data_IF_634125741960
#
_entry.id   IF_634125741960
#
_cell.length_a   1.000
_cell.length_b   1.000
_cell.length_c   1.000
_cell.angle_alpha   90.00
_cell.angle_beta   90.00
_cell.angle_gamma   90.00
#
_symmetry.space_group_name_H-M   'P 1'
#
loop_
_entity.id
_entity.type
_entity.pdbx_description
1 polymer ?
#
# COMPACT_ATOMS: atom_id res chain seq x y z
N UNK A 1 41.08 45.28 51.66
CA UNK A 1 40.57 46.21 50.94
C UNK A 1 40.43 46.17 49.86
N UNK A 2 39.89 46.91 48.41
CA UNK A 2 39.77 46.32 47.05
C UNK A 2 40.09 45.45 46.40
N UNK A 3 39.47 44.47 45.37
CA UNK A 3 38.54 44.99 44.31
C UNK A 3 39.19 44.60 43.31
N UNK A 4 39.06 43.05 42.32
CA UNK A 4 38.92 43.06 41.26
C UNK A 4 40.11 42.70 39.98
N UNK A 5 39.92 41.51 39.38
CA UNK A 5 39.22 41.77 38.24
C UNK A 5 38.70 40.08 38.23
N UNK A 6 37.62 39.85 37.57
CA UNK A 6 37.07 38.52 37.35
C UNK A 6 37.56 39.00 35.47
N UNK A 7 37.69 38.33 34.85
CA UNK A 7 37.61 37.82 33.38
C UNK A 7 36.68 36.75 32.40
N UNK A 8 36.10 36.83 32.53
CA UNK A 8 34.87 35.52 32.06
C UNK A 8 35.32 35.21 30.65
N UNK A 9 35.59 34.04 30.51
CA UNK A 9 35.31 33.33 29.43
C UNK A 9 34.10 33.15 28.67
N UNK A 10 33.57 33.67 27.72
CA UNK A 10 32.47 33.43 27.38
C UNK A 10 32.65 32.49 26.42
N UNK A 11 32.07 31.29 26.67
CA UNK A 11 32.40 30.06 25.44
C UNK A 11 31.01 30.08 24.36
N UNK A 12 31.36 29.91 23.23
CA UNK A 12 30.50 30.27 22.17
C UNK A 12 29.84 29.28 22.02
N UNK A 13 28.99 28.52 22.80
CA UNK A 13 27.98 27.33 22.30
C UNK A 13 27.62 27.23 21.07
N UNK A 14 27.84 26.92 20.18
CA UNK A 14 27.93 26.66 18.40
C UNK A 14 26.23 25.89 18.85
N UNK A 15 24.80 25.75 18.77
CA UNK A 15 23.95 24.90 18.43
C UNK A 15 23.87 24.32 16.93
N UNK A 16 24.64 23.52 16.79
CA UNK A 16 24.23 22.57 15.74
C UNK A 16 22.65 22.42 15.29
N UNK A 17 22.37 23.53 14.56
CA UNK A 17 20.77 22.71 14.21
C UNK A 17 20.84 21.89 13.12
N UNK A 18 20.60 20.57 13.52
CA UNK A 18 20.55 19.37 12.67
C UNK A 18 19.34 19.50 11.67
N UNK A 19 19.18 19.89 10.98
CA UNK A 19 18.05 20.03 9.84
C UNK A 19 17.83 18.65 9.62
N UNK A 20 17.32 17.65 10.30
CA UNK A 20 16.71 16.65 10.01
C UNK A 20 15.97 16.78 8.51
N UNK A 21 15.93 16.62 7.18
CA UNK A 21 15.48 16.15 6.40
C UNK A 21 15.03 15.25 6.98
N UNK A 22 13.56 15.42 7.25
CA UNK A 22 12.49 14.10 7.04
C UNK A 22 12.64 13.42 5.46
N UNK A 23 13.11 12.42 5.51
CA UNK A 23 13.11 11.43 4.56
C UNK A 23 12.02 10.71 4.48
N UNK A 24 10.74 10.91 4.01
CA UNK A 24 9.60 9.85 4.19
C UNK A 24 10.59 8.38 3.43
N UNK A 25 10.57 7.77 4.51
CA UNK A 25 10.99 6.43 3.90
C UNK A 25 10.27 5.60 2.57
N UNK A 26 10.57 5.39 1.86
CA UNK A 26 9.54 4.80 1.06
C UNK A 26 9.25 3.10 1.36
N UNK A 27 8.25 2.50 0.66
CA UNK A 27 8.14 1.33 1.66
C UNK A 27 7.32 -0.01 0.34
N UNK A 28 8.17 0.50 -0.43
CA UNK A 28 7.90 -0.73 -1.89
C UNK A 28 9.17 -1.32 -1.54
N UNK A 29 9.15 -2.68 -2.02
CA UNK A 29 9.96 -3.89 -2.22
C UNK A 29 10.54 -3.65 -0.78
N UNK A 30 9.92 -4.46 0.04
CA UNK A 30 10.29 -4.44 1.75
C UNK A 30 11.63 -5.40 2.10
N UNK A 31 11.68 -6.25 0.72
CA UNK A 31 12.39 -7.48 0.63
C UNK A 31 13.52 -7.67 -0.11
N UNK A 32 13.88 -6.43 -0.81
CA UNK A 32 14.62 -6.16 -1.71
C UNK A 32 14.58 -7.56 -2.86
N UNK A 33 13.60 -7.74 -3.24
CA UNK A 33 13.58 -8.70 -4.58
C UNK A 33 12.79 -8.86 -5.24
N UNK A 34 12.96 -6.93 -6.07
CA UNK A 34 12.33 -6.82 -7.41
C UNK A 34 11.13 -6.65 -7.33
N UNK A 35 10.33 -6.82 -5.85
CA UNK A 35 8.83 -6.39 -5.71
C UNK A 35 8.38 -4.86 -6.05
N UNK A 36 9.32 -4.28 -7.25
CA UNK A 36 8.81 -3.06 -7.31
C UNK A 36 8.48 -2.26 -8.41
N UNK A 37 7.99 -3.38 -9.69
CA UNK A 37 7.66 -3.42 -10.77
C UNK A 37 6.28 -3.39 -11.15
N UNK A 38 5.54 -2.92 -11.71
CA UNK A 38 4.43 -2.57 -12.30
C UNK A 38 4.65 -2.56 -14.33
N UNK A 39 3.61 -3.19 -15.07
CA UNK A 39 3.60 -2.98 -16.33
C UNK A 39 2.44 -2.07 -17.46
N UNK A 40 2.82 -2.04 -18.04
CA UNK A 40 1.52 -0.67 -18.92
C UNK A 40 2.05 -0.77 -20.15
N UNK A 41 1.05 -1.42 -20.73
CA UNK A 41 1.08 -1.92 -22.18
C UNK A 41 1.70 -0.94 -23.36
N UNK A 42 1.66 0.56 -22.91
CA UNK A 42 1.86 1.24 -23.94
C UNK A 42 2.82 2.53 -23.47
N UNK A 43 3.44 1.65 -22.36
CA UNK A 43 4.58 2.78 -21.77
C UNK A 43 5.46 1.61 -20.87
N UNK A 44 5.73 0.54 -21.09
CA UNK A 44 6.74 -0.60 -20.33
C UNK A 44 6.74 -0.48 -18.64
N UNK A 45 7.64 -0.81 -18.24
CA UNK A 45 8.00 -1.26 -16.89
C UNK A 45 7.71 0.40 -16.17
N UNK A 46 6.98 0.01 -14.86
CA UNK A 46 7.38 1.39 -14.17
C UNK A 46 7.61 0.52 -13.10
N UNK A 47 8.19 1.07 -12.61
CA UNK A 47 9.20 1.27 -11.30
C UNK A 47 9.11 2.10 -9.64
N UNK A 48 8.17 1.32 -9.05
CA UNK A 48 7.80 2.20 -8.06
C UNK A 48 8.97 2.32 -6.73
N UNK A 49 9.85 1.93 -6.88
CA UNK A 49 10.89 2.29 -5.92
C UNK A 49 12.24 2.83 -6.75
N UNK A 50 12.32 3.62 -7.54
CA UNK A 50 14.15 3.92 -7.96
C UNK A 50 15.16 4.63 -7.14
N UNK A 51 15.86 3.63 -7.50
CA UNK A 51 17.37 3.63 -6.67
C UNK A 51 18.00 4.92 -6.94
N UNK A 52 16.97 5.86 -5.99
CA UNK A 52 17.63 7.53 -6.41
C UNK A 52 18.12 8.16 -4.83
N UNK A 53 18.64 8.67 -4.71
CA UNK A 53 19.08 9.49 -3.04
C UNK A 53 18.18 10.92 -3.38
N UNK A 54 17.08 11.03 -3.64
CA UNK A 54 16.09 12.07 -3.79
C UNK A 54 14.54 12.47 -3.16
N UNK A 55 14.76 13.03 -2.61
CA UNK A 55 13.81 13.65 -1.79
C UNK A 55 12.10 13.40 -2.68
N UNK A 56 11.36 12.26 -1.67
CA UNK A 56 10.33 12.00 -2.45
C UNK A 56 10.08 11.33 -3.55
N UNK A 57 11.08 10.59 -4.15
CA UNK A 57 11.55 9.56 -5.17
C UNK A 57 10.86 8.20 -4.70
N UNK A 58 10.66 7.19 -4.59
CA UNK A 58 9.77 6.24 -4.75
C UNK A 58 8.63 6.24 -4.34
N UNK A 59 7.35 4.99 -3.99
CA UNK A 59 6.05 5.45 -3.93
C UNK A 59 5.79 4.96 -2.09
N UNK A 60 5.44 6.13 -1.27
CA UNK A 60 4.72 5.69 0.07
C UNK A 60 3.37 5.41 0.00
N UNK A 61 3.08 4.23 0.64
CA UNK A 61 1.79 3.60 1.11
C UNK A 61 1.54 4.02 2.52
N UNK A 62 0.39 5.06 2.42
CA UNK A 62 -0.08 5.05 4.28
C UNK A 62 -1.51 4.36 4.40
N UNK A 63 -2.60 4.62 5.41
CA UNK A 63 -3.74 4.54 5.36
C UNK A 63 -4.41 5.23 4.53
N UNK A 64 -4.08 6.43 4.17
CA UNK A 64 -5.08 7.86 3.70
C UNK A 64 -4.57 8.08 1.98
N UNK A 65 -3.26 7.41 1.76
CA UNK A 65 -2.54 8.05 0.26
C UNK A 65 -1.49 6.99 0.53
N UNK A 66 -1.44 7.46 -1.23
CA UNK A 66 -0.05 7.42 -1.81
C UNK A 66 0.66 8.15 -1.89
N UNK A 67 1.95 8.73 -2.15
CA UNK A 67 2.89 9.49 -1.95
C UNK A 67 4.42 9.15 -2.85
N UNK A 68 4.89 10.48 -3.13
CA UNK A 68 6.36 10.32 -4.18
C UNK A 68 6.01 9.85 -5.79
N UNK A 69 6.62 10.07 -6.12
CA UNK A 69 7.17 9.71 -7.80
C UNK A 69 7.78 8.46 -7.95
N UNK A 70 6.80 7.62 -8.75
CA UNK A 70 7.54 6.44 -9.64
C UNK A 70 7.87 6.51 -11.09
N UNK A 71 9.01 5.98 -11.44
CA UNK A 71 9.63 6.31 -12.75
C UNK A 71 8.94 4.80 -13.73
N UNK A 72 8.64 5.51 -14.66
CA UNK A 72 8.16 4.71 -16.05
C UNK A 72 8.94 4.83 -17.17
N UNK A 73 9.17 3.61 -17.60
CA UNK A 73 10.64 4.02 -18.51
C UNK A 73 10.31 4.80 -19.93
N UNK A 74 9.01 4.53 -20.23
CA UNK A 74 9.03 5.18 -21.79
C UNK A 74 8.63 6.60 -21.62
N UNK A 75 7.91 7.08 -20.47
CA UNK A 75 7.20 8.62 -19.97
C UNK A 75 7.73 9.22 -19.01
N UNK A 76 8.94 8.87 -18.27
CA UNK A 76 9.28 9.47 -17.24
C UNK A 76 8.74 9.37 -16.04
N UNK A 77 8.57 10.61 -15.45
CA UNK A 77 8.09 10.25 -13.75
C UNK A 77 6.48 10.70 -13.39
N UNK A 78 6.03 9.59 -12.86
CA UNK A 78 4.39 10.13 -12.45
C UNK A 78 4.45 10.46 -10.57
N UNK A 79 4.19 11.41 -10.87
CA UNK A 79 3.75 11.95 -9.28
C UNK A 79 2.42 11.29 -8.78
N UNK A 80 2.59 10.73 -7.43
CA UNK A 80 1.20 9.50 -6.84
C UNK A 80 0.50 10.94 -5.72
N UNK A 81 1.15 11.97 -5.50
CA UNK A 81 0.34 13.05 -5.01
C UNK A 81 0.53 14.41 -5.45
N UNK A 82 -0.10 14.59 -6.38
CA UNK A 82 -0.34 16.24 -7.13
C UNK A 82 -1.28 16.85 -6.24
N UNK A 83 -0.93 18.17 -6.81
CA UNK A 83 -1.74 19.50 -5.77
C UNK A 83 -3.12 18.87 -6.38
N UNK A 84 -3.86 18.56 -7.25
CA UNK A 84 -5.02 18.89 -7.62
C UNK A 84 -5.24 17.44 -7.83
N UNK A 85 -4.90 16.64 -7.39
CA UNK A 85 -5.19 15.13 -7.46
C UNK A 85 -4.61 14.35 -6.34
N UNK A 86 -4.01 13.16 -6.75
CA UNK A 86 -3.82 12.15 -5.65
C UNK A 86 -4.14 10.85 -5.76
N UNK A 87 -3.59 10.34 -5.50
CA UNK A 87 -3.98 8.96 -5.26
C UNK A 87 -4.33 8.57 -3.66
N UNK A 88 -5.21 8.10 -3.43
CA UNK A 88 -5.81 7.79 -1.95
C UNK A 88 -5.84 6.33 -1.68
N UNK A 89 -6.09 6.05 -0.53
CA UNK A 89 -5.59 4.72 -0.05
C UNK A 89 -7.29 4.93 1.09
N UNK A 90 -8.34 4.02 0.87
CA UNK A 90 -9.41 4.05 2.53
C UNK A 90 -9.20 3.54 3.63
N UNK A 91 -7.70 2.90 3.36
CA UNK A 91 -7.03 2.16 4.74
C UNK A 91 -7.14 0.89 4.76
N UNK A 92 -8.42 0.32 3.61
CA UNK A 92 -8.68 -0.90 3.86
C UNK A 92 -7.57 -1.72 2.86
N UNK A 93 -7.20 -1.01 1.38
CA UNK A 93 -6.40 -1.55 0.67
C UNK A 93 -6.56 -0.66 -0.77
N UNK A 94 -8.04 -0.29 -0.74
CA UNK A 94 -8.76 -0.26 -2.23
C UNK A 94 -8.31 1.33 -2.36
N UNK A 95 -7.60 1.29 -3.19
CA UNK A 95 -7.05 2.58 -3.91
C UNK A 95 -7.74 3.52 -4.88
N UNK A 96 -7.75 4.63 -5.16
CA UNK A 96 -8.94 5.73 -5.89
C UNK A 96 -7.70 6.83 -5.79
N UNK A 97 -8.40 7.75 -7.13
CA UNK A 97 -8.30 8.77 -7.17
C UNK A 97 -7.02 8.64 -8.21
N UNK A 98 -6.25 9.95 -8.75
CA UNK A 98 -5.73 10.19 -9.35
C UNK A 98 -3.91 10.42 -9.96
N UNK A 99 -3.01 9.40 -10.08
CA UNK A 99 -1.72 9.94 -10.45
C UNK A 99 -1.51 11.14 -11.47
N UNK A 100 -0.15 11.53 -11.72
CA UNK A 100 0.20 12.96 -12.50
C UNK A 100 1.41 12.40 -13.60
N UNK A 101 1.55 12.26 -14.57
CA UNK A 101 2.62 12.15 -15.24
C UNK A 101 2.68 13.40 -16.42
N UNK A 102 3.91 13.79 -16.52
CA UNK A 102 4.28 15.51 -17.09
C UNK A 102 3.80 15.13 -18.17
N UNK A 103 4.27 13.76 -18.84
CA UNK A 103 4.24 13.81 -20.40
C UNK A 103 2.76 13.12 -20.92
N UNK A 104 2.13 12.04 -19.72
CA UNK A 104 0.56 11.04 -20.14
C UNK A 104 -0.47 11.73 -19.26
N UNK A 105 -0.73 12.65 -18.86
CA UNK A 105 -1.54 13.71 -17.79
C UNK A 105 -2.11 12.60 -16.63
N UNK A 106 -3.52 12.65 -16.42
CA UNK A 106 -3.92 11.70 -15.70
C UNK A 106 -4.37 10.61 -15.34
N UNK A 107 -3.87 10.01 -14.43
CA UNK A 107 -3.71 8.16 -14.63
C UNK A 107 -4.86 7.42 -13.18
N UNK A 108 -5.40 7.11 -13.71
CA UNK A 108 -6.61 6.76 -12.40
C UNK A 108 -6.35 5.15 -12.31
N UNK A 109 -6.47 5.54 -10.67
CA UNK A 109 -6.26 3.97 -10.03
C UNK A 109 -7.59 3.47 -9.43
N UNK A 110 -8.75 3.84 -9.62
CA UNK A 110 -9.96 3.07 -9.88
C UNK A 110 -10.91 3.34 -10.97
N UNK A 111 -10.41 3.34 -12.51
CA UNK A 111 -11.21 3.03 -13.42
C UNK A 111 -12.48 2.54 -13.91
N UNK A 112 -13.05 3.37 -14.24
CA UNK A 112 -14.46 2.81 -14.33
C UNK A 112 -14.93 2.50 -16.31
N UNK A 113 -15.22 1.15 -16.61
CA UNK A 113 -15.39 1.12 -18.17
C UNK A 113 -16.94 1.60 -18.28
N UNK A 114 -17.46 2.24 -19.03
CA UNK A 114 -18.81 2.68 -19.31
C UNK A 114 -19.14 1.49 -19.94
N UNK A 115 -20.51 0.81 -19.45
CA UNK A 115 -21.20 -0.23 -19.49
C UNK A 115 -20.43 -1.92 -19.29
N UNK A 116 -19.41 -1.61 -18.53
CA UNK A 116 -18.62 -3.16 -17.83
C UNK A 116 -19.11 -2.69 -16.40
N UNK A 117 -19.81 -3.81 -15.81
CA UNK A 117 -20.17 -4.07 -14.23
C UNK A 117 -18.82 -4.15 -13.63
N UNK A 118 -18.00 -4.81 -14.30
CA UNK A 118 -16.60 -5.63 -13.35
C UNK A 118 -15.88 -4.11 -12.76
N UNK A 119 -15.06 -4.55 -11.79
CA UNK A 119 -14.43 -3.70 -10.69
C UNK A 119 -12.93 -4.13 -11.34
N UNK A 120 -12.02 -2.54 -11.81
CA UNK A 120 -10.40 -2.63 -12.30
C UNK A 120 -9.55 -2.12 -11.41
N UNK A 121 -10.00 -1.42 -10.16
CA UNK A 121 -9.54 -0.81 -9.24
C UNK A 121 -8.31 -1.30 -8.75
N UNK A 122 -7.25 -0.74 -8.44
CA UNK A 122 -5.90 -0.94 -7.49
C UNK A 122 -6.63 -1.68 -6.22
N UNK A 123 -6.15 -2.56 -6.07
CA UNK A 123 -6.40 -3.03 -4.41
C UNK A 123 -4.94 -3.29 -4.09
N UNK A 124 -4.75 -3.41 -2.67
CA UNK A 124 -3.32 -4.01 -1.73
C UNK A 124 -3.62 -4.98 -0.85
N UNK A 125 -3.40 -5.68 -0.92
CA UNK A 125 -4.12 -7.63 0.15
C UNK A 125 -2.99 -7.00 1.10
N UNK A 126 -3.44 -7.94 2.16
CA UNK A 126 -2.86 -7.80 3.51
C UNK A 126 -1.71 -8.13 3.87
N UNK A 127 -1.09 -9.06 2.69
CA UNK A 127 0.66 -9.47 2.31
C UNK A 127 1.37 -8.06 1.92
N UNK A 128 0.37 -6.78 1.60
CA UNK A 128 1.26 -5.83 1.09
C UNK A 128 1.50 -6.10 -0.93
N UNK A 129 0.92 -7.22 -1.48
CA UNK A 129 0.61 -7.24 -2.73
C UNK A 129 -0.26 -6.28 -3.40
N UNK A 130 0.24 -5.68 -4.06
CA UNK A 130 -0.49 -4.66 -5.20
C UNK A 130 -1.37 -5.88 -6.50
N UNK A 131 -2.32 -5.90 -6.90
CA UNK A 131 -3.65 -6.16 -8.11
C UNK A 131 -4.47 -5.12 -8.66
N UNK A 132 -4.85 -5.41 -9.28
CA UNK A 132 -5.72 -4.58 -10.22
C UNK A 132 -5.42 -4.03 -11.54
N UNK A 133 -5.93 -2.75 -11.95
CA UNK A 133 -5.34 -1.74 -13.51
C UNK A 133 -5.38 -0.25 -12.76
N UNK A 134 -4.39 0.48 -13.39
CA UNK A 134 -4.58 1.71 -13.60
C UNK A 134 -4.90 1.82 -14.70
N UNK A 135 -5.50 3.26 -15.22
CA UNK A 135 -5.45 3.63 -16.51
C UNK A 135 -5.24 5.07 -16.57
N UNK A 136 -4.69 5.52 -17.31
CA UNK A 136 -4.10 6.75 -18.57
C UNK A 136 -4.90 7.00 -19.58
N UNK A 137 -6.13 8.18 -19.82
CA UNK A 137 -6.43 8.31 -21.31
C UNK A 137 -5.04 8.12 -22.64
N UNK A 138 -3.97 8.38 -22.08
CA UNK A 138 -3.20 8.71 -23.44
C UNK A 138 -1.87 7.71 -22.75
N UNK A 139 -1.95 6.62 -22.12
CA UNK A 139 -1.55 5.24 -22.32
C UNK A 139 -1.85 3.79 -22.24
N UNK A 140 -3.50 3.87 -21.84
CA UNK A 140 -3.89 2.59 -21.42
C UNK A 140 -3.85 2.32 -20.27
N UNK A 141 -3.99 0.88 -20.22
CA UNK A 141 -3.91 0.07 -18.87
C UNK A 141 -2.41 -0.39 -18.57
N UNK A 142 -2.68 -0.33 -16.89
CA UNK A 142 -1.20 -0.76 -16.29
C UNK A 142 -1.93 -1.48 -15.32
N UNK A 143 -1.20 -2.70 -15.10
CA UNK A 143 -1.42 -3.47 -14.41
C UNK A 143 -0.36 -4.04 -13.22
N UNK A 144 -0.69 -4.05 -12.34
CA UNK A 144 0.11 -4.06 -10.68
C UNK A 144 0.78 -5.27 -10.32
N UNK A 145 0.51 -6.31 -10.99
CA UNK A 145 1.00 -7.68 -10.68
C UNK A 145 0.82 -8.83 -12.17
N UNK A 146 1.45 -9.62 -12.37
CA UNK A 146 1.07 -10.70 -12.97
C UNK A 146 1.72 -11.67 -12.46
N UNK A 147 0.96 -13.25 -13.11
CA UNK A 147 2.18 -14.18 -12.61
C UNK A 147 1.97 -15.19 -14.36
N UNK A 148 1.40 -14.51 -15.14
CA UNK A 148 2.45 -15.12 -16.44
C UNK A 148 1.84 -14.10 -17.79
N UNK A 149 2.23 -13.94 -18.55
CA UNK A 149 3.32 -14.78 -19.01
C UNK A 149 4.80 -14.71 -18.63
N UNK A 150 4.89 -13.67 -17.88
CA UNK A 150 6.27 -13.37 -17.10
C UNK A 150 5.32 -12.39 -15.67
N UNK A 151 5.99 -13.43 -14.72
CA UNK A 151 5.90 -12.64 -13.13
C UNK A 151 6.51 -11.44 -12.68
N UNK A 152 5.84 -10.79 -12.44
CA UNK A 152 6.08 -9.47 -11.59
C UNK A 152 4.98 -8.52 -10.57
N UNK A 153 5.10 -7.95 -10.14
CA UNK A 153 4.40 -7.34 -9.13
C UNK A 153 4.59 -6.21 -8.07
N UNK A 154 3.74 -5.46 -7.94
CA UNK A 154 4.46 -4.16 -6.83
C UNK A 154 3.87 -4.52 -5.57
N UNK A 155 4.78 -4.50 -4.31
CA UNK A 155 4.35 -5.11 -2.93
C UNK A 155 5.25 -3.82 -2.14
N UNK A 156 4.42 -3.76 -0.65
CA UNK A 156 4.71 -2.94 -0.19
C UNK A 156 4.98 -3.05 1.59
N UNK A 157 6.11 -2.61 2.10
CA UNK A 157 5.23 -3.03 4.00
C UNK A 157 4.35 -2.26 4.57
N UNK A 158 3.57 -1.46 3.54
CA UNK A 158 2.07 -0.99 4.03
C UNK A 158 1.59 -2.22 4.23
N UNK A 159 0.97 -2.64 5.59
CA UNK A 159 -0.19 -3.62 5.27
C UNK A 159 -1.45 -2.88 5.85
N UNK A 160 -2.63 -3.66 5.24
CA UNK A 160 -3.79 -3.00 5.97
C UNK A 160 -4.25 -3.76 7.03
N UNK A 161 -4.07 -2.77 7.96
CA UNK A 161 -4.99 -3.52 9.80
C UNK A 161 -5.97 -4.49 9.09
N UNK A 162 -5.68 -5.80 9.43
CA UNK A 162 -6.76 -6.64 8.94
C UNK A 162 -7.76 -6.32 9.65
N UNK A 163 -8.97 -6.17 9.34
CA UNK A 163 -10.38 -5.67 9.91
C UNK A 163 -11.44 -7.03 9.25
N UNK A 164 -12.16 -7.24 10.83
CA UNK A 164 -12.90 -8.51 10.08
C UNK A 164 -14.60 -7.93 9.34
N UNK A 165 -14.47 -8.37 8.11
CA UNK A 165 -15.51 -7.45 7.67
C UNK A 165 -16.41 -8.87 6.76
N UNK A 166 -16.72 -8.32 5.79
CA UNK A 166 -17.49 -8.92 4.74
C UNK A 166 -17.01 -10.00 4.18
N UNK A 167 -15.67 -9.68 3.12
CA UNK A 167 -14.97 -11.01 2.80
C UNK A 167 -14.50 -11.90 3.76
N UNK A 168 -14.38 -11.86 4.61
CA UNK A 168 -13.92 -12.74 6.45
C UNK A 168 -15.37 -13.53 6.01
N UNK A 169 -16.36 -12.57 6.30
CA UNK A 169 -17.79 -13.80 6.41
C UNK A 169 -18.03 -14.01 5.37
N UNK A 170 -17.64 -13.65 4.25
CA UNK A 170 -17.72 -14.44 2.81
C UNK A 170 -17.04 -16.14 2.64
N UNK A 171 -15.69 -15.96 3.21
CA UNK A 171 -14.87 -16.90 3.36
C UNK A 171 -15.27 -17.97 4.88
N UNK A 172 -15.66 -17.37 5.59
CA UNK A 172 -16.71 -18.19 6.52
C UNK A 172 -18.00 -19.15 5.80
N UNK A 173 -18.52 -18.39 5.22
CA UNK A 173 -19.54 -19.49 4.39
C UNK A 173 -19.16 -20.24 3.47
N UNK A 174 -18.14 -19.88 3.16
CA UNK A 174 -17.92 -20.82 2.09
C UNK A 174 -17.16 -22.28 2.72
N UNK A 175 -17.00 -22.18 4.23
CA UNK A 175 -16.22 -23.24 4.59
C UNK A 175 -18.20 -23.81 5.98
N UNK A 176 -18.82 -23.43 5.67
CA UNK A 176 -19.74 -23.50 6.52
C UNK A 176 -20.40 -24.78 6.74
N UNK A 177 -20.51 -25.73 7.63
CA UNK A 177 -20.79 -26.91 7.83
C UNK A 177 -19.94 -27.91 7.03
N UNK A 178 -18.92 -27.76 6.84
CA UNK A 178 -17.64 -28.19 6.48
C UNK A 178 -17.18 -28.95 8.04
N UNK A 179 -16.94 -30.18 7.76
CA UNK A 179 -16.08 -31.21 8.91
C UNK A 179 -14.96 -31.61 8.69
N UNK A 180 -13.96 -31.74 9.60
CA UNK A 180 -12.63 -32.34 9.65
C UNK A 180 -11.56 -31.53 9.90
N UNK A 181 -10.31 -32.04 10.32
CA UNK A 181 -9.27 -31.31 11.03
C UNK A 181 -8.66 -29.97 10.15
N UNK A 182 -7.89 -29.30 11.03
CA UNK A 182 -7.13 -27.63 9.86
C UNK A 182 -8.41 -26.64 8.75
N UNK A 183 -9.62 -26.77 9.48
CA UNK A 183 -10.76 -26.19 8.68
C UNK A 183 -9.97 -24.65 9.11
N UNK A 184 -10.10 -23.61 7.82
CA UNK A 184 -9.39 -22.25 8.80
C UNK A 184 -10.68 -21.33 9.44
N UNK A 185 -12.13 -21.37 9.37
CA UNK A 185 -13.08 -21.11 9.91
C UNK A 185 -13.40 -22.11 11.38
N UNK A 186 -13.10 -23.29 11.63
CA UNK A 186 -12.58 -23.45 12.89
C UNK A 186 -12.09 -23.13 13.95
N UNK A 187 -12.60 -22.08 14.61
CA UNK A 187 -11.87 -21.34 15.92
C UNK A 187 -11.91 -21.84 17.45
N UNK A 188 -13.09 -23.00 17.47
CA UNK A 188 -13.01 -23.52 18.41
C UNK A 188 -11.98 -24.66 18.78
N UNK A 189 -12.06 -25.03 17.74
CA UNK A 189 -10.65 -26.49 17.45
C UNK A 189 -12.00 -27.83 17.49
N UNK A 190 -13.29 -27.55 17.12
CA UNK A 190 -13.99 -28.75 17.27
C UNK A 190 -14.07 -29.91 15.73
N UNK A 191 -13.18 -29.72 15.21
CA UNK A 191 -13.32 -30.26 14.00
C UNK A 191 -14.46 -29.83 12.81
N UNK A 192 -15.42 -29.42 13.65
CA UNK A 192 -16.69 -28.56 12.29
C UNK A 192 -16.27 -27.12 12.64
N UNK A 193 -17.09 -26.66 11.31
CA UNK A 193 -17.27 -25.00 11.43
C UNK A 193 -19.28 -25.10 11.42
N UNK A 194 -19.18 -24.46 12.86
CA UNK A 194 -20.42 -24.52 12.84
C UNK A 194 -20.80 -22.66 13.47
N UNK A 195 -22.31 -22.48 14.14
CA UNK A 195 -22.61 -21.26 15.02
C UNK A 195 -21.89 -20.94 16.00
N UNK A 196 -20.86 -21.49 16.76
CA UNK A 196 -19.91 -21.43 17.30
C UNK A 196 -18.61 -20.66 17.36
N UNK A 197 -18.55 -20.99 15.43
CA UNK A 197 -17.39 -20.12 15.16
C UNK A 197 -17.74 -19.14 14.33
N UNK A 198 -18.79 -18.91 13.89
CA UNK A 198 -19.58 -17.64 13.54
C UNK A 198 -19.26 -16.66 14.79
N UNK A 199 -20.07 -17.09 15.69
CA UNK A 199 -20.04 -16.04 17.12
C UNK A 199 -18.54 -15.42 17.37
N UNK A 200 -17.13 -16.02 17.13
CA UNK A 200 -16.07 -15.61 16.90
C UNK A 200 -15.82 -14.11 15.43
N UNK A 201 -16.45 -14.34 14.81
CA UNK A 201 -16.84 -13.51 13.10
C UNK A 201 -17.50 -12.16 13.63
N UNK A 202 -18.97 -12.55 14.32
CA UNK A 202 -19.78 -11.70 14.80
C UNK A 202 -18.87 -10.75 16.08
N UNK A 203 -18.57 -11.30 17.04
CA UNK A 203 -17.73 -10.74 17.73
C UNK A 203 -16.71 -9.74 17.26
N UNK A 204 -16.15 -10.19 16.76
CA UNK A 204 -14.88 -9.66 15.85
C UNK A 204 -15.65 -8.15 14.76
N UNK A 205 -16.59 -8.59 14.51
CA UNK A 205 -16.94 -7.81 13.14
C UNK A 205 -16.53 -6.04 13.34
N UNK A 206 -16.26 -5.91 12.54
CA UNK A 206 -15.33 -4.05 12.06
C UNK A 206 -14.25 -4.05 13.59
N UNK A 207 -13.68 -4.98 13.71
CA UNK A 207 -12.75 -4.67 14.55
C UNK A 207 -11.15 -5.53 13.86
N UNK A 208 -9.79 -5.15 14.85
CA UNK A 208 -8.74 -5.18 14.13
C UNK A 208 -8.65 -6.86 14.24
N UNK A 209 -8.55 -7.49 13.09
CA UNK A 209 -8.23 -8.85 13.03
C UNK A 209 -7.25 -9.54 14.12
N UNK A 210 -7.42 -10.41 15.34
CA UNK A 210 -6.11 -11.16 15.81
C UNK A 210 -5.17 -11.44 14.96
N UNK A 211 -3.60 -11.49 15.98
CA UNK A 211 -2.63 -11.62 15.18
C UNK A 211 -2.95 -13.54 14.40
N UNK A 212 -2.23 -13.34 13.46
CA UNK A 212 -2.83 -14.74 12.54
C UNK A 212 -4.44 -15.51 12.33
N UNK A 213 -5.47 -14.26 12.35
CA UNK A 213 -6.80 -14.40 11.93
C UNK A 213 -6.65 -15.33 10.69
N UNK A 214 -7.52 -16.61 10.42
CA UNK A 214 -7.07 -17.60 9.44
C UNK A 214 -7.81 -17.59 8.30
N UNK A 215 -9.18 -16.09 8.47
CA UNK A 215 -9.45 -16.18 7.47
C UNK A 215 -9.23 -14.66 6.43
N UNK A 216 -8.11 -13.83 7.42
CA UNK A 216 -7.21 -12.80 6.69
C UNK A 216 -6.54 -13.90 5.14
N UNK A 217 -6.62 -13.61 3.86
CA UNK A 217 -6.82 -13.67 2.58
C UNK A 217 -7.27 -12.30 2.17
#
# INVERSE_FOLDING_TARGET
MNRKHISGAVGLMAILTFCATFLYAENIDPYDDDSQYAYGENVGWLNFEPDMLTANVGATVSDEKLAGYIWAENIGWINLGPNFGGVTNDGTGLLSGYGWGENVGWISFNPKVPGDPEHYGVTIDHEGNFDGWAWGENIGWIHLASSAPLAYKVQTSWITSCVVDFDDLGRFCDLWLQTGPGLKADFDGSDEVDFKDYGTVAELWLRLCPAGWPLKD
#
